data_IF_946532594332
#
_entry.id   IF_946532594332
#
_cell.length_a   1.000
_cell.length_b   1.000
_cell.length_c   1.000
_cell.angle_alpha   90.00
_cell.angle_beta   90.00
_cell.angle_gamma   90.00
#
_symmetry.space_group_name_H-M   'P 1'
#
loop_
_entity.id
_entity.type
_entity.pdbx_description
1 polymer ?
#
# COMPACT_ATOMS: atom_id res chain seq x y z
N UNK A 1 -32.99 -10.66 7.68
CA UNK A 1 -32.59 -9.28 6.20
C UNK A 1 -30.94 -9.00 6.63
N UNK A 2 -30.28 -9.45 5.85
CA UNK A 2 -28.71 -8.73 5.99
C UNK A 2 -28.72 -7.68 6.12
N UNK A 3 -27.84 -7.52 7.58
CA UNK A 3 -27.48 -5.99 8.31
C UNK A 3 -27.14 -4.85 7.24
N UNK A 4 -26.32 -5.46 5.63
CA UNK A 4 -25.96 -4.43 5.28
C UNK A 4 -27.20 -3.58 4.13
N UNK A 5 -28.37 -4.26 4.06
CA UNK A 5 -29.33 -4.22 3.43
C UNK A 5 -30.63 -2.26 3.63
N UNK A 6 -30.15 -2.57 5.21
CA UNK A 6 -30.44 -1.44 5.66
C UNK A 6 -29.64 -0.13 5.47
N UNK A 7 -28.59 0.23 5.08
CA UNK A 7 -27.41 0.85 4.37
C UNK A 7 -27.68 1.00 3.10
N UNK A 8 -28.66 0.29 2.40
CA UNK A 8 -28.45 0.24 0.86
C UNK A 8 -27.53 -0.56 0.29
N UNK A 9 -26.74 -1.04 0.93
CA UNK A 9 -25.51 -1.96 0.20
C UNK A 9 -26.06 -3.68 -0.07
N UNK A 10 -25.92 -3.64 -1.17
CA UNK A 10 -26.31 -5.45 -1.95
C UNK A 10 -25.00 -5.90 -2.01
N UNK A 11 -24.55 -7.32 -0.76
CA UNK A 11 -23.98 -7.97 -1.00
C UNK A 11 -23.96 -9.13 -2.08
N UNK A 12 -23.23 -8.75 -3.31
CA UNK A 12 -22.87 -9.34 -4.12
C UNK A 12 -21.72 -10.29 -4.70
N UNK A 13 -22.06 -11.63 -4.87
CA UNK A 13 -20.78 -12.58 -4.64
C UNK A 13 -20.16 -12.19 -5.78
N UNK A 14 -19.03 -12.35 -5.60
CA UNK A 14 -17.66 -11.78 -6.37
C UNK A 14 -16.94 -13.04 -6.62
N UNK A 15 -16.45 -13.28 -7.41
CA UNK A 15 -15.50 -14.44 -7.62
C UNK A 15 -13.69 -13.90 -6.73
N UNK A 16 -13.23 -14.79 -6.05
CA UNK A 16 -12.35 -14.87 -5.33
C UNK A 16 -11.04 -15.00 -6.32
N UNK A 17 -10.12 -13.77 -6.73
CA UNK A 17 -9.60 -13.71 -7.90
C UNK A 17 -8.35 -13.72 -7.30
N UNK A 18 -7.37 -14.75 -7.53
CA UNK A 18 -6.25 -14.60 -6.62
C UNK A 18 -5.14 -13.89 -7.37
N UNK A 19 -4.31 -13.49 -6.50
CA UNK A 19 -3.16 -12.52 -7.31
C UNK A 19 -2.49 -13.46 -8.12
N UNK A 20 -1.79 -13.40 -9.41
CA UNK A 20 -0.85 -14.14 -10.62
C UNK A 20 0.37 -13.77 -10.19
N UNK A 21 0.87 -12.29 -9.55
CA UNK A 21 2.37 -11.93 -9.57
C UNK A 21 2.00 -11.27 -8.22
N UNK A 22 3.27 -12.22 -7.35
CA UNK A 22 3.97 -11.57 -6.26
C UNK A 22 5.04 -10.61 -6.31
N UNK A 23 5.50 -9.47 -5.55
CA UNK A 23 5.62 -8.65 -5.35
C UNK A 23 7.18 -9.00 -4.30
N UNK A 24 8.03 -9.83 -5.43
CA UNK A 24 9.79 -10.07 -4.78
C UNK A 24 10.15 -9.14 -4.13
N UNK A 25 11.15 -8.81 -2.81
CA UNK A 25 11.73 -7.48 -2.61
C UNK A 25 13.10 -8.19 -2.28
N UNK A 26 13.36 -9.77 -2.34
CA UNK A 26 14.52 -9.99 -1.87
C UNK A 26 15.67 -10.46 -2.62
N UNK A 27 15.33 -10.18 -3.87
CA UNK A 27 16.58 -9.63 -5.16
C UNK A 27 17.04 -8.30 -5.31
N UNK A 28 17.80 -8.27 -6.33
CA UNK A 28 18.70 -6.69 -6.71
C UNK A 28 17.51 -5.99 -6.81
N UNK A 29 16.76 -6.34 -8.07
CA UNK A 29 15.28 -5.59 -8.49
C UNK A 29 14.46 -5.05 -7.37
N UNK A 30 14.33 -5.92 -5.86
CA UNK A 30 13.34 -5.50 -4.98
C UNK A 30 14.39 -4.34 -4.11
N UNK A 31 15.78 -4.63 -4.00
CA UNK A 31 16.52 -3.37 -3.79
C UNK A 31 16.25 -2.20 -4.33
N UNK A 32 16.53 -2.09 -5.54
CA UNK A 32 16.03 -0.81 -6.14
C UNK A 32 14.77 -0.49 -6.17
N UNK A 33 13.89 -1.21 -6.35
CA UNK A 33 12.33 -0.76 -6.20
C UNK A 33 12.44 -0.37 -4.61
N UNK A 34 12.46 -0.75 -3.79
CA UNK A 34 13.04 -0.04 -1.84
C UNK A 34 13.65 0.78 -2.09
N UNK A 35 15.19 1.41 -2.76
CA UNK A 35 15.56 2.37 -2.65
C UNK A 35 15.21 3.93 -3.44
N UNK A 36 14.50 3.36 -4.64
CA UNK A 36 13.48 4.46 -5.56
C UNK A 36 12.09 5.09 -4.53
N UNK A 37 11.56 4.22 -3.82
CA UNK A 37 10.60 4.47 -3.19
C UNK A 37 10.66 5.29 -1.73
N UNK A 38 11.99 4.49 -1.35
CA UNK A 38 12.86 5.44 -0.10
C UNK A 38 13.08 7.04 -0.12
N UNK A 39 13.70 7.06 -1.61
CA UNK A 39 14.15 8.31 -2.36
C UNK A 39 12.80 9.13 -2.38
N UNK A 40 11.97 8.74 -2.87
CA UNK A 40 10.66 9.35 -3.38
C UNK A 40 9.68 10.31 -2.10
N UNK A 41 9.65 8.93 -0.85
CA UNK A 41 9.31 9.26 0.22
C UNK A 41 9.86 10.68 0.75
N UNK A 42 11.07 10.16 1.17
CA UNK A 42 12.12 11.59 1.59
C UNK A 42 12.33 12.60 1.15
N UNK A 43 11.80 12.75 -0.31
CA UNK A 43 12.11 14.24 -1.18
C UNK A 43 10.30 14.68 -0.91
N UNK A 44 9.05 14.14 -1.03
CA UNK A 44 8.26 14.30 -1.01
C UNK A 44 7.47 14.52 0.60
N UNK A 45 8.37 14.03 1.63
CA UNK A 45 8.06 14.45 3.15
C UNK A 45 9.18 15.34 4.06
N UNK A 46 9.98 16.04 3.40
CA UNK A 46 11.22 16.55 3.61
C UNK A 46 10.99 17.40 5.05
N UNK A 47 9.70 18.32 5.02
CA UNK A 47 9.47 18.98 6.30
C UNK A 47 8.95 17.86 7.71
N UNK A 48 8.69 16.67 7.36
CA UNK A 48 8.26 15.52 8.49
C UNK A 48 9.26 14.39 9.05
N UNK A 49 10.19 14.45 8.06
CA UNK A 49 11.61 14.59 8.48
C UNK A 49 12.27 14.27 9.07
N UNK A 50 12.39 16.25 8.59
CA UNK A 50 13.14 17.23 9.46
C UNK A 50 12.54 17.28 10.89
N UNK A 51 11.64 17.44 11.20
CA UNK A 51 11.03 17.67 12.59
C UNK A 51 11.23 16.16 13.05
N UNK A 52 10.78 14.97 12.72
CA UNK A 52 11.26 14.14 13.11
C UNK A 52 12.84 13.71 13.68
N UNK A 53 13.76 14.57 13.10
CA UNK A 53 15.07 14.49 13.42
C UNK A 53 15.56 15.15 14.45
N UNK A 54 14.73 16.61 14.56
CA UNK A 54 14.94 17.01 15.71
C UNK A 54 13.99 17.09 17.02
N UNK A 55 13.43 15.66 16.93
CA UNK A 55 13.00 15.15 18.12
C UNK A 55 13.52 14.53 18.84
#
# INVERSE_FOLDING_TARGET
MSRMKKYGVEIVDRPKIRPIKELDLTGKEGEKIIRLLTKKILIHHQKTFKRLSEM
#
